data_IF_152704163229
#
_entry.id   IF_152704163229
#
_cell.length_a   1.000
_cell.length_b   1.000
_cell.length_c   1.000
_cell.angle_alpha   90.00
_cell.angle_beta   90.00
_cell.angle_gamma   90.00
#
_symmetry.space_group_name_H-M   'P 1'
#
loop_
_entity.id
_entity.type
_entity.pdbx_description
1 polymer ?
#
# COMPACT_ATOMS: atom_id res chain seq x y z
N UNK A 1 55.71 23.38 -39.80
CA UNK A 1 54.00 22.90 -38.85
C UNK A 1 55.09 22.73 -37.48
N UNK A 2 54.81 23.35 -36.50
CA UNK A 2 55.30 23.19 -35.56
C UNK A 2 53.94 23.56 -34.25
N UNK A 3 53.46 22.68 -33.16
CA UNK A 3 52.48 22.34 -32.82
C UNK A 3 52.66 23.73 -31.70
N UNK A 4 51.84 24.44 -31.05
CA UNK A 4 51.96 25.52 -29.88
C UNK A 4 51.44 24.98 -28.82
N UNK A 5 52.33 25.01 -28.04
CA UNK A 5 52.11 24.11 -26.84
C UNK A 5 51.41 25.39 -25.49
N UNK A 6 50.71 25.82 -25.39
CA UNK A 6 49.86 26.83 -24.79
C UNK A 6 50.41 26.02 -23.12
N UNK A 7 50.89 26.91 -22.62
CA UNK A 7 51.22 26.60 -21.21
C UNK A 7 50.87 27.34 -20.21
N UNK A 8 49.86 26.58 -19.25
CA UNK A 8 48.88 27.34 -18.37
C UNK A 8 49.60 27.90 -17.82
N UNK A 9 48.88 29.46 -17.53
CA UNK A 9 49.70 30.77 -17.06
C UNK A 9 49.00 30.14 -15.38
N UNK A 10 50.03 30.64 -15.21
CA UNK A 10 50.16 30.51 -13.01
C UNK A 10 48.76 31.27 -12.66
N UNK A 11 47.44 30.68 -12.33
CA UNK A 11 46.11 31.26 -11.70
C UNK A 11 46.81 31.69 -10.85
N UNK A 12 46.93 33.39 -10.57
CA UNK A 12 47.12 33.94 -9.29
C UNK A 12 46.26 34.07 -8.35
N UNK A 13 45.80 33.61 -7.18
CA UNK A 13 45.04 33.26 -5.90
C UNK A 13 43.77 33.84 -6.03
N UNK A 14 43.35 34.53 -6.61
CA UNK A 14 41.97 35.17 -6.61
C UNK A 14 41.25 34.09 -7.74
N UNK A 15 41.87 33.84 -8.43
CA UNK A 15 41.27 32.88 -9.67
C UNK A 15 40.75 31.51 -8.84
N UNK A 16 41.36 31.27 -8.20
CA UNK A 16 41.17 29.76 -7.67
C UNK A 16 40.52 29.72 -6.29
N UNK A 17 40.03 30.60 -5.25
CA UNK A 17 38.87 31.33 -4.78
C UNK A 17 38.24 30.94 -5.12
N UNK A 18 37.61 31.88 -6.44
CA UNK A 18 36.41 32.10 -7.17
C UNK A 18 36.34 30.31 -7.76
N UNK A 19 36.80 29.66 -8.17
CA UNK A 19 36.69 28.59 -8.65
C UNK A 19 36.49 27.83 -7.63
N UNK A 20 36.94 27.62 -6.55
CA UNK A 20 36.71 26.54 -5.16
C UNK A 20 34.82 27.12 -4.67
N UNK A 21 34.85 28.42 -4.54
CA UNK A 21 33.58 28.55 -4.13
C UNK A 21 32.55 28.16 -5.28
N UNK A 22 32.31 28.57 -6.22
CA UNK A 22 31.58 27.82 -7.54
C UNK A 22 31.37 26.18 -7.48
N UNK A 23 32.60 25.67 -7.20
CA UNK A 23 32.59 24.28 -6.77
C UNK A 23 31.74 23.67 -5.57
N UNK A 24 31.96 24.21 -4.41
CA UNK A 24 31.01 24.36 -3.62
C UNK A 24 29.74 24.36 -3.22
N UNK A 25 29.07 25.82 -3.87
CA UNK A 25 27.88 26.32 -4.01
C UNK A 25 27.34 25.04 -5.48
N UNK A 26 27.93 24.85 -6.11
CA UNK A 26 28.15 23.80 -7.19
C UNK A 26 27.26 21.96 -6.75
N UNK A 27 28.19 22.01 -5.68
CA UNK A 27 28.28 20.37 -5.09
C UNK A 27 26.98 20.78 -4.03
N UNK A 28 26.90 21.68 -3.41
CA UNK A 28 25.70 21.82 -2.58
C UNK A 28 24.78 21.83 -3.35
N UNK A 29 24.14 22.37 -5.07
CA UNK A 29 23.15 22.34 -5.01
C UNK A 29 22.69 20.84 -5.52
N UNK A 30 23.50 20.20 -6.08
CA UNK A 30 23.70 19.24 -6.65
C UNK A 30 23.31 17.83 -5.60
N UNK A 31 23.96 18.22 -4.59
CA UNK A 31 23.25 17.14 -2.78
C UNK A 31 22.03 17.71 -2.64
N UNK A 32 21.64 18.62 -2.90
CA UNK A 32 20.07 19.15 -2.46
C UNK A 32 19.13 18.34 -3.50
N UNK A 33 19.51 18.62 -4.99
CA UNK A 33 18.70 18.13 -5.87
C UNK A 33 18.72 16.61 -6.06
N UNK A 34 20.03 15.89 -5.03
CA UNK A 34 19.85 14.21 -5.34
C UNK A 34 18.91 14.05 -4.32
N UNK A 35 18.72 14.75 -3.09
CA UNK A 35 17.88 14.68 -1.81
C UNK A 35 16.23 14.46 -2.37
N UNK A 36 16.17 15.75 -3.33
CA UNK A 36 15.36 15.79 -3.68
C UNK A 36 14.15 14.61 -4.45
N UNK A 37 15.54 14.49 -5.44
CA UNK A 37 15.02 13.34 -6.53
C UNK A 37 14.78 11.72 -5.65
N UNK A 38 15.79 11.37 -4.44
CA UNK A 38 15.34 10.58 -3.57
C UNK A 38 13.71 10.35 -3.35
N UNK A 39 13.37 11.44 -2.12
CA UNK A 39 12.30 11.80 -1.84
C UNK A 39 11.25 11.52 -2.62
N UNK A 40 11.10 12.07 -4.01
CA UNK A 40 9.94 11.79 -5.48
C UNK A 40 9.89 10.22 -5.13
N UNK A 41 11.24 9.68 -5.20
CA UNK A 41 11.04 7.87 -5.68
C UNK A 41 10.29 7.53 -4.30
N UNK A 42 10.88 7.51 -3.38
CA UNK A 42 9.71 7.16 -2.26
C UNK A 42 8.60 7.46 -2.32
N UNK A 43 8.18 8.40 -2.39
CA UNK A 43 6.22 8.91 -2.40
C UNK A 43 5.43 7.95 -4.02
N UNK A 44 6.34 7.61 -4.62
CA UNK A 44 5.47 7.30 -5.34
C UNK A 44 5.18 5.91 -5.27
N UNK A 45 6.47 4.86 -4.75
CA UNK A 45 6.65 3.59 -4.12
C UNK A 45 5.64 3.73 -3.03
N UNK A 46 5.62 4.37 -2.16
CA UNK A 46 4.36 4.26 -1.16
C UNK A 46 2.98 4.45 -2.00
N UNK A 47 2.33 5.32 -2.83
CA UNK A 47 0.88 5.80 -3.28
C UNK A 47 0.49 3.90 -4.09
N UNK A 48 1.42 3.80 -4.84
CA UNK A 48 1.07 1.97 -5.68
C UNK A 48 1.12 0.89 -4.77
N UNK A 49 1.70 1.29 -3.62
CA UNK A 49 1.79 -0.01 -2.33
C UNK A 49 0.44 -0.04 -1.48
N UNK A 50 -0.42 1.59 -1.26
CA UNK A 50 -1.45 1.75 -0.66
C UNK A 50 -2.41 1.79 -1.70
N UNK A 51 -1.92 1.21 -2.93
CA UNK A 51 -3.01 0.91 -3.94
C UNK A 51 -3.77 -0.23 -3.74
N UNK A 52 -2.63 -1.30 -4.38
CA UNK A 52 -2.52 -2.65 -4.04
C UNK A 52 -2.52 -2.51 -2.59
N UNK A 53 -2.47 -2.65 -1.39
CA UNK A 53 -3.16 -2.49 0.23
C UNK A 53 -4.77 -2.34 -0.28
N UNK A 54 -5.42 -1.11 -0.54
CA UNK A 54 -6.88 -1.15 -1.29
C UNK A 54 -7.59 -2.31 -1.21
N UNK A 55 -6.92 -2.56 -3.11
CA UNK A 55 -7.66 -3.53 -3.92
C UNK A 55 -7.29 -4.52 -3.02
N UNK A 56 -6.68 -5.20 -2.70
CA UNK A 56 -6.02 -6.41 -1.87
C UNK A 56 -7.51 -6.72 -0.39
N UNK A 57 -7.60 -5.15 -0.05
CA UNK A 57 -8.74 -5.36 0.85
C UNK A 57 -10.17 -5.29 0.47
N UNK A 58 -10.26 -4.77 -0.63
CA UNK A 58 -11.84 -4.67 -1.70
C UNK A 58 -11.83 -6.31 -2.13
N UNK A 59 -10.82 -7.13 -2.84
CA UNK A 59 -11.41 -8.26 -2.85
C UNK A 59 -11.11 -8.96 -2.12
N UNK A 60 -10.36 -9.04 -0.88
CA UNK A 60 -11.11 -10.13 0.24
C UNK A 60 -12.39 -9.93 0.74
N UNK A 61 -12.73 -8.51 0.36
CA UNK A 61 -14.20 -8.17 1.34
C UNK A 61 -15.51 -9.01 0.34
N UNK A 62 -15.02 -8.97 -1.23
CA UNK A 62 -15.89 -9.20 -2.57
C UNK A 62 -16.09 -10.75 -2.14
N UNK A 63 -14.89 -11.40 -1.71
CA UNK A 63 -14.31 -12.90 -1.56
C UNK A 63 -15.67 -13.35 -0.45
N UNK A 64 -15.36 -12.55 0.94
CA UNK A 64 -16.37 -12.67 2.30
C UNK A 64 -17.44 -12.66 1.90
N UNK A 65 -18.10 -11.22 0.97
CA UNK A 65 -19.74 -10.92 0.42
C UNK A 65 -20.16 -11.98 -0.07
N UNK A 66 -19.67 -12.87 -1.26
CA UNK A 66 -20.08 -13.93 -1.82
C UNK A 66 -19.77 -14.95 -1.32
N UNK A 67 -19.07 -16.01 -0.01
CA UNK A 67 -19.78 -16.75 0.79
C UNK A 67 -20.72 -16.40 1.97
N UNK A 68 -20.66 -14.97 2.17
CA UNK A 68 -21.95 -14.90 3.14
C UNK A 68 -23.14 -14.60 2.60
N UNK A 69 -23.40 -14.61 1.28
CA UNK A 69 -24.82 -14.17 0.62
C UNK A 69 -24.46 -15.27 -0.72
N UNK A 70 -24.53 -16.48 -0.65
CA UNK A 70 -24.42 -17.64 -1.79
C UNK A 70 -25.28 -17.59 -2.61
N UNK A 71 -25.68 -17.88 -3.77
CA UNK A 71 -26.45 -17.34 -4.61
C UNK A 71 -27.73 -19.04 -4.86
N UNK A 72 -27.13 -19.30 -4.36
CA UNK A 72 -27.88 -20.87 -3.82
C UNK A 72 -27.03 -21.27 -2.43
N UNK A 73 -28.70 -21.12 -1.48
CA UNK A 73 -29.17 -21.68 -0.05
C UNK A 73 -27.59 -23.16 0.05
N UNK A 74 -26.91 -23.24 0.50
CA UNK A 74 -26.32 -24.23 1.23
C UNK A 74 -27.31 -25.16 2.03
N UNK A 75 -28.27 -25.86 2.18
CA UNK A 75 -29.14 -26.11 3.42
C UNK A 75 -28.34 -27.46 4.34
N UNK A 76 -28.39 -27.19 5.31
CA UNK A 76 -28.62 -26.32 6.08
C UNK A 76 -28.04 -25.07 6.11
N UNK A 77 -28.23 -23.78 6.63
CA UNK A 77 -27.51 -22.52 6.79
C UNK A 77 -27.35 -22.49 7.80
N UNK A 78 -25.89 -22.27 8.61
CA UNK A 78 -25.53 -21.96 10.02
C UNK A 78 -26.03 -21.07 10.95
N UNK A 79 -26.46 -20.77 12.21
CA UNK A 79 -27.10 -19.85 12.99
C UNK A 79 -26.27 -19.04 12.48
N UNK A 80 -25.21 -18.68 12.40
CA UNK A 80 -24.44 -17.35 12.29
C UNK A 80 -23.50 -17.68 10.48
N UNK A 81 -24.22 -16.43 9.81
CA UNK A 81 -23.05 -16.61 8.42
C UNK A 81 -21.91 -16.09 8.51
N UNK A 82 -21.26 -15.28 9.46
CA UNK A 82 -20.19 -15.50 9.63
C UNK A 82 -18.80 -16.37 9.85
N UNK A 83 -19.64 -17.32 10.21
CA UNK A 83 -19.00 -18.58 10.28
C UNK A 83 -18.29 -19.43 8.80
N UNK A 84 -19.38 -18.93 7.49
CA UNK A 84 -18.93 -19.03 6.56
C UNK A 84 -18.14 -18.33 5.58
N UNK A 85 -17.23 -17.02 5.94
CA UNK A 85 -16.34 -16.31 5.91
C UNK A 85 -14.80 -17.46 6.24
N UNK A 86 -14.28 -17.65 4.70
CA UNK A 86 -12.98 -18.26 5.02
C UNK A 86 -11.94 -17.56 3.59
N UNK A 87 -11.48 -16.48 3.92
CA UNK A 87 -11.21 -15.95 3.27
C UNK A 87 -8.99 -15.92 3.31
N UNK A 88 -8.94 -16.57 2.40
CA UNK A 88 -7.40 -17.27 2.24
C UNK A 88 -6.60 -15.90 2.54
N UNK A 89 -5.44 -16.00 3.04
CA UNK A 89 -4.66 -14.82 4.29
C UNK A 89 -3.87 -14.03 2.94
N UNK A 90 -3.70 -14.71 1.20
CA UNK A 90 -2.66 -14.46 0.98
C UNK A 90 -3.52 -14.81 -1.06
N UNK A 91 -3.13 -13.97 -1.82
CA UNK A 91 -3.79 -14.10 -3.05
C UNK A 91 -3.18 -15.05 -4.05
N UNK A 92 -2.66 -15.70 -3.45
CA UNK A 92 -2.02 -17.37 -4.10
C UNK A 92 -0.83 -16.63 -5.77
N UNK A 93 -0.94 -17.44 -6.60
CA UNK A 93 0.06 -16.90 -7.56
C UNK A 93 -0.22 -15.39 -7.99
N UNK A 94 -1.13 -14.97 -8.53
CA UNK A 94 -1.57 -13.67 -8.98
C UNK A 94 -0.45 -12.09 -8.40
N UNK A 95 0.43 -12.30 -9.88
CA UNK A 95 1.37 -11.44 -9.32
C UNK A 95 1.11 -9.52 -9.22
N UNK A 96 -0.32 -9.24 -9.87
CA UNK A 96 -0.67 -8.28 -9.08
C UNK A 96 -0.72 -8.00 -7.45
N UNK A 97 -1.06 -9.01 -6.27
CA UNK A 97 -1.02 -8.76 -5.55
C UNK A 97 0.40 -9.67 -4.85
N UNK A 98 0.86 -9.82 -5.17
CA UNK A 98 2.14 -10.70 -4.85
C UNK A 98 2.65 -9.56 -3.98
N UNK A 99 3.36 -10.28 -2.94
CA UNK A 99 3.64 -9.62 -1.41
C UNK A 99 2.50 -8.87 -0.72
N UNK A 100 0.88 -9.29 -1.00
CA UNK A 100 0.01 -8.24 -0.25
C UNK A 100 -0.83 -9.74 0.54
N UNK A 101 -1.02 -9.32 2.02
CA UNK A 101 -1.31 -10.27 2.48
C UNK A 101 -3.38 -9.38 2.97
N UNK A 102 -4.29 -10.27 3.78
CA UNK A 102 -5.90 -9.85 3.44
C UNK A 102 -5.80 -10.28 4.77
N UNK A 103 -6.64 -9.42 5.67
CA UNK A 103 -8.02 -10.41 6.48
C UNK A 103 -8.64 -9.56 7.11
N UNK A 104 -9.53 -10.66 6.87
CA UNK A 104 -11.34 -10.36 6.95
C UNK A 104 -11.60 -11.07 8.40
N UNK A 105 -12.41 -10.19 8.99
CA UNK A 105 -13.36 -10.35 10.11
C UNK A 105 -14.86 -9.96 9.67
N UNK A 106 -15.67 -10.32 10.05
CA UNK A 106 -16.73 -10.83 10.24
C UNK A 106 -17.62 -10.79 11.68
N UNK A 107 -18.17 -10.04 11.94
CA UNK A 107 -19.51 -9.74 13.57
C UNK A 107 -20.43 -9.30 12.98
N UNK A 108 -21.54 -10.48 13.23
CA UNK A 108 -23.11 -10.45 13.35
C UNK A 108 -23.04 -9.58 14.75
N UNK A 109 -24.34 -7.82 14.36
CA UNK A 109 -24.94 -7.33 14.97
C UNK A 109 -26.46 -7.57 14.95
N UNK A 110 -27.00 -7.17 16.37
CA UNK A 110 -28.53 -6.99 15.64
C UNK A 110 -28.96 -5.97 15.55
N UNK A 111 -29.43 -5.19 14.66
CA UNK A 111 -29.91 -4.33 13.86
C UNK A 111 -31.74 -3.53 14.21
N UNK A 112 -31.98 -2.69 14.17
CA UNK A 112 -32.99 -2.67 14.47
C UNK A 112 -34.09 -1.99 13.66
N UNK A 113 -34.65 -2.43 12.37
CA UNK A 113 -34.82 -2.06 11.23
C UNK A 113 -36.27 -1.69 11.17
N UNK A 114 -37.07 -0.63 11.16
CA UNK A 114 -38.46 -0.40 11.12
C UNK A 114 -38.92 -0.99 12.38
N UNK A 115 -38.42 -0.97 13.61
CA UNK A 115 -39.22 -1.70 14.84
C UNK A 115 -39.29 -3.49 14.94
N UNK A 116 -38.49 -3.51 13.94
CA UNK A 116 -38.36 -5.45 13.64
C UNK A 116 -36.78 -5.65 13.96
N UNK A 117 -36.52 -6.53 14.55
CA UNK A 117 -34.93 -6.86 15.01
C UNK A 117 -33.94 -8.14 13.68
N UNK A 118 -33.41 -7.22 13.03
CA UNK A 118 -33.19 -7.87 11.67
C UNK A 118 -31.49 -8.02 12.19
N UNK A 119 -30.99 -9.57 11.85
CA UNK A 119 -29.61 -9.85 11.72
C UNK A 119 -28.49 -9.28 10.32
N UNK A 120 -27.97 -7.64 11.29
CA UNK A 120 -26.90 -7.20 10.64
C UNK A 120 -25.72 -8.20 10.64
N UNK A 121 -24.73 -7.86 9.46
CA UNK A 121 -22.99 -8.15 9.68
C UNK A 121 -22.41 -7.06 9.10
N UNK A 122 -21.39 -6.90 9.78
CA UNK A 122 -20.04 -5.78 9.89
C UNK A 122 -18.84 -6.81 9.21
N UNK A 123 -18.71 -6.33 7.71
CA UNK A 123 -17.08 -7.39 8.00
C UNK A 123 -16.38 -5.94 7.70
N UNK A 124 -15.14 -5.94 8.10
CA UNK A 124 -13.62 -5.33 8.25
C UNK A 124 -12.81 -6.48 7.45
N UNK A 125 -12.36 -5.68 6.58
CA UNK A 125 -11.29 -6.57 5.54
C UNK A 125 -10.02 -5.58 5.82
N UNK A 126 -8.60 -6.14 6.18
CA UNK A 126 -7.56 -5.36 6.19
C UNK A 126 -6.68 -5.70 5.29
N UNK A 127 -6.35 -5.07 3.82
CA UNK A 127 -5.35 -4.90 3.27
C UNK A 127 -4.04 -5.22 3.30
N UNK A 128 -2.90 -5.67 3.80
CA UNK A 128 -1.52 -5.40 4.07
C UNK A 128 -0.53 -5.68 2.40
N UNK A 129 0.25 -4.64 2.44
CA UNK A 129 1.48 -4.59 0.93
C UNK A 129 2.63 -4.73 1.75
N UNK A 130 3.46 -5.22 1.78
CA UNK A 130 5.54 -4.66 2.00
C UNK A 130 5.50 -5.84 3.00
N UNK A 131 6.90 -6.04 3.44
CA UNK A 131 7.27 -6.97 4.80
C UNK A 131 7.71 -5.79 5.66
N UNK A 132 7.35 -6.31 7.00
CA UNK A 132 7.57 -5.50 8.57
C UNK A 132 8.93 -6.21 8.73
N UNK A 133 10.34 -6.06 7.76
CA UNK A 133 11.49 -6.59 7.76
C UNK A 133 12.35 -5.32 8.05
N UNK A 134 12.40 -5.10 9.30
CA UNK A 134 13.13 -3.90 10.70
C UNK A 134 14.32 -4.40 10.58
N UNK A 135 14.86 -5.42 10.48
CA UNK A 135 16.03 -6.32 10.71
C UNK A 135 17.14 -6.46 9.50
N UNK A 136 16.21 -6.08 8.08
CA UNK A 136 17.01 -6.19 6.16
C UNK A 136 17.67 -5.29 6.59
N UNK A 137 19.02 -5.36 5.93
CA UNK A 137 19.95 -4.71 5.11
C UNK A 137 19.27 -3.14 4.70
N UNK A 138 17.69 -3.63 3.96
CA UNK A 138 16.92 -2.31 3.36
C UNK A 138 15.60 -2.27 4.51
N UNK A 139 15.31 -2.08 4.82
CA UNK A 139 13.87 -2.04 5.57
C UNK A 139 12.75 -1.68 4.72
N UNK A 140 12.08 -2.79 4.54
CA UNK A 140 10.77 -2.24 3.66
C UNK A 140 9.38 -1.34 4.45
N UNK A 141 8.76 -0.71 3.94
CA UNK A 141 7.42 -0.16 4.94
C UNK A 141 6.46 -0.88 4.16
N UNK A 142 5.77 -1.45 5.45
CA UNK A 142 4.48 -2.24 5.13
C UNK A 142 3.61 -1.18 5.13
N UNK A 143 2.58 -1.32 4.20
CA UNK A 143 1.30 -0.16 4.02
C UNK A 143 -0.11 -0.76 4.15
N UNK A 144 -0.94 -0.51 5.22
CA UNK A 144 -2.17 -1.41 4.91
C UNK A 144 -2.97 -0.47 4.86
N UNK A 145 -4.54 -0.86 4.54
CA UNK A 145 -5.54 -0.18 4.17
C UNK A 145 -6.82 -1.28 4.29
N UNK A 146 -7.91 -0.64 5.49
CA UNK A 146 -9.04 -1.43 5.83
C UNK A 146 -10.18 -0.12 5.44
N UNK A 147 -11.22 -1.74 4.87
CA UNK A 147 -12.36 -1.18 4.34
C UNK A 147 -13.41 -2.07 5.18
N UNK A 148 -14.50 -1.56 5.58
CA UNK A 148 -15.86 -1.85 6.34
C UNK A 148 -16.63 -1.59 5.54
N UNK A 149 -17.93 -2.39 5.29
CA UNK A 149 -19.02 -2.52 4.70
C UNK A 149 -20.05 -3.33 6.32
N UNK A 150 -20.90 -2.69 5.96
CA UNK A 150 -22.37 -3.17 7.13
C UNK A 150 -23.27 -3.85 5.65
N UNK A 151 -24.07 -5.21 5.93
CA UNK A 151 -24.59 -6.08 5.16
C UNK A 151 -25.87 -5.86 6.35
N UNK A 152 -27.22 -6.05 5.38
CA UNK A 152 -28.63 -6.74 6.32
C UNK A 152 -29.31 -7.72 5.48
N UNK A 153 -29.34 -9.07 6.31
CA UNK A 153 -30.13 -10.15 5.90
C UNK A 153 -31.66 -9.20 5.10
N UNK A 154 -32.04 -9.50 4.00
CA UNK A 154 -32.77 -8.51 3.77
C UNK A 154 -33.91 -9.37 4.47
N UNK A 155 -34.95 -8.94 5.07
CA UNK A 155 -36.29 -9.59 5.38
C UNK A 155 -36.98 -10.66 4.08
N UNK A 156 -37.14 -12.02 3.70
CA UNK A 156 -37.65 -12.43 3.27
C UNK A 156 -39.30 -11.93 2.72
N UNK A 157 -39.40 -10.97 1.43
CA UNK A 157 -40.45 -10.55 1.18
C UNK A 157 -41.57 -11.58 1.99
#
# INVERSE_FOLDING_TARGET
MCPDVRRPTRARGSALMIALFVIVVMALLAAALGRMLTDSSEKNTVEVRSVRALLAAQSGLEMALSQLFPKLPAAPAPANLCDLVNVPPTFGTDQGLASCQVRVECVQRPITYQGETVNGYRLLSTGTCGQDDLASANPDFAVSRTVTIEAYGGATP
#
